data_IF_164854806999
#
_entry.id   IF_164854806999
#
_cell.length_a   1.000
_cell.length_b   1.000
_cell.length_c   1.000
_cell.angle_alpha   90.00
_cell.angle_beta   90.00
_cell.angle_gamma   90.00
#
_symmetry.space_group_name_H-M   'P 1'
#
loop_
_entity.id
_entity.type
_entity.pdbx_description
1 polymer ?
#
# COMPACT_ATOMS: atom_id res chain seq x y z
N UNK A 1 25.64 -11.33 14.55
CA UNK A 1 25.01 -10.63 13.59
C UNK A 1 24.22 -8.94 13.85
N UNK A 2 24.57 -8.01 13.57
CA UNK A 2 24.47 -6.75 13.87
C UNK A 2 22.73 -6.94 14.06
N UNK A 3 22.80 -6.19 15.91
CA UNK A 3 21.45 -5.66 16.18
C UNK A 3 21.21 -4.77 15.24
N UNK A 4 19.97 -4.38 14.85
CA UNK A 4 19.19 -2.30 14.00
C UNK A 4 19.00 -2.29 15.34
N UNK A 5 19.28 -1.29 15.83
CA UNK A 5 19.13 -0.59 17.26
C UNK A 5 18.47 0.70 16.45
N UNK A 6 17.19 0.54 16.47
CA UNK A 6 16.13 1.69 16.19
C UNK A 6 16.15 2.63 17.21
N UNK A 7 16.76 3.49 17.24
CA UNK A 7 16.54 4.89 18.50
C UNK A 7 15.54 5.94 17.49
N UNK A 8 14.51 5.50 18.31
CA UNK A 8 13.81 6.83 18.15
C UNK A 8 13.77 7.95 19.07
N UNK A 9 14.51 9.14 18.92
CA UNK A 9 14.40 9.95 19.78
C UNK A 9 13.70 11.00 19.88
N UNK A 10 12.14 10.85 21.13
CA UNK A 10 11.64 12.01 21.10
C UNK A 10 11.64 12.68 22.33
N UNK A 11 12.03 14.30 21.69
CA UNK A 11 11.66 15.06 23.00
C UNK A 11 10.65 15.19 23.86
N UNK A 12 10.77 15.26 25.01
CA UNK A 12 9.71 15.24 25.77
C UNK A 12 10.53 15.66 27.57
N UNK A 13 10.14 17.12 27.60
CA UNK A 13 10.92 17.59 29.02
C UNK A 13 12.00 17.09 29.66
N UNK A 14 12.71 17.62 29.69
CA UNK A 14 13.88 17.80 30.45
C UNK A 14 14.55 15.85 30.57
N UNK A 15 14.50 15.06 30.16
CA UNK A 15 14.90 13.75 30.10
C UNK A 15 15.07 13.13 29.21
N UNK A 16 16.05 12.83 28.21
CA UNK A 16 16.71 12.15 27.42
C UNK A 16 16.01 10.46 27.64
N UNK A 17 15.08 9.43 26.70
CA UNK A 17 14.43 8.41 27.31
C UNK A 17 15.18 7.67 26.10
N UNK A 18 16.15 6.39 25.98
CA UNK A 18 16.52 5.24 25.32
C UNK A 18 15.93 3.98 25.33
N UNK A 19 15.18 4.00 24.20
CA UNK A 19 14.21 2.49 24.29
C UNK A 19 15.63 1.17 24.28
N UNK A 20 15.85 0.93 25.03
CA UNK A 20 16.74 -0.07 24.71
C UNK A 20 16.35 -1.76 24.76
N UNK A 21 15.80 -2.18 23.49
CA UNK A 21 15.15 -3.54 23.51
C UNK A 21 16.24 -4.68 23.11
N UNK A 22 16.49 -4.78 24.97
CA UNK A 22 17.59 -5.85 25.35
C UNK A 22 16.86 -7.63 25.37
N UNK A 23 16.95 -8.10 24.48
CA UNK A 23 16.16 -9.76 24.83
C UNK A 23 17.55 -10.25 25.87
N UNK A 24 17.53 -10.47 27.25
CA UNK A 24 18.20 -10.60 27.96
C UNK A 24 17.05 -12.33 28.82
N UNK A 25 17.68 -13.39 29.20
CA UNK A 25 16.75 -14.36 28.92
C UNK A 25 16.86 -14.22 30.79
N UNK A 26 17.37 -13.94 31.37
CA UNK A 26 17.64 -14.65 32.69
C UNK A 26 18.15 -12.99 34.28
N UNK A 27 16.27 -13.13 34.33
CA UNK A 27 16.44 -11.77 35.70
C UNK A 27 15.45 -10.91 36.07
N UNK A 28 14.13 -11.18 37.05
CA UNK A 28 13.27 -10.53 37.16
C UNK A 28 12.66 -10.15 38.57
N UNK A 29 12.74 -9.14 39.16
CA UNK A 29 11.86 -8.42 40.28
C UNK A 29 10.23 -7.82 39.53
N UNK A 30 9.40 -8.96 40.13
CA UNK A 30 8.29 -8.76 39.59
C UNK A 30 7.19 -7.34 39.57
N UNK A 31 7.75 -5.85 39.82
CA UNK A 31 6.20 -4.93 40.15
C UNK A 31 7.10 -3.61 39.25
N UNK A 32 7.80 -3.55 38.34
CA UNK A 32 7.88 -2.53 37.39
C UNK A 32 7.26 -2.85 36.32
N UNK A 33 7.11 -3.94 35.97
CA UNK A 33 6.54 -3.99 34.04
C UNK A 33 5.44 -4.25 34.06
N UNK A 34 4.27 -4.21 34.80
CA UNK A 34 2.53 -3.61 34.96
C UNK A 34 2.45 -2.28 34.51
N UNK A 35 3.24 -1.40 35.34
CA UNK A 35 3.09 0.05 35.42
C UNK A 35 4.02 0.69 34.13
N UNK A 36 5.11 -0.01 33.96
CA UNK A 36 5.77 0.60 32.34
C UNK A 36 4.94 -0.23 31.38
N UNK A 37 4.55 -1.21 31.26
CA UNK A 37 3.24 -1.51 30.14
C UNK A 37 2.37 -0.55 30.14
N UNK A 38 1.87 -0.46 31.29
CA UNK A 38 0.53 0.47 31.46
C UNK A 38 0.78 1.86 30.38
N UNK A 39 1.67 2.13 31.24
CA UNK A 39 2.54 3.77 31.23
C UNK A 39 2.66 3.57 29.38
N UNK A 40 3.65 2.46 28.93
CA UNK A 40 3.76 3.01 27.75
C UNK A 40 2.57 2.13 26.73
N UNK A 41 1.58 1.48 27.18
CA UNK A 41 -0.03 1.40 26.79
C UNK A 41 -0.80 2.72 26.65
N UNK A 42 -0.21 3.50 27.60
CA UNK A 42 -1.06 4.58 27.60
C UNK A 42 -0.32 5.69 26.41
N UNK A 43 0.99 5.45 26.86
CA UNK A 43 1.49 6.17 25.87
C UNK A 43 1.63 5.91 24.28
N UNK A 44 1.32 4.66 24.01
CA UNK A 44 0.84 3.88 22.70
C UNK A 44 -0.73 4.53 22.32
N UNK A 45 -1.11 4.82 23.26
CA UNK A 45 -2.77 5.22 22.93
C UNK A 45 -2.89 6.80 22.95
N UNK A 46 -1.75 7.60 23.47
CA UNK A 46 -1.75 9.00 23.19
C UNK A 46 -1.21 9.67 21.82
N UNK A 47 -1.90 9.16 20.90
CA UNK A 47 -2.28 10.34 20.12
C UNK A 47 -0.95 11.27 19.56
N UNK A 48 0.53 10.32 19.55
CA UNK A 48 1.12 10.64 18.44
C UNK A 48 1.31 10.54 17.00
N UNK A 49 1.24 11.67 15.99
CA UNK A 49 2.06 11.66 14.79
C UNK A 49 2.87 10.60 13.99
N UNK A 50 4.07 10.37 15.23
CA UNK A 50 4.66 9.33 14.67
C UNK A 50 4.15 7.92 14.99
N UNK A 51 3.68 7.75 15.52
CA UNK A 51 3.06 6.45 15.91
C UNK A 51 1.75 5.65 15.03
N UNK A 52 1.57 6.93 13.91
CA UNK A 52 0.65 6.54 13.10
C UNK A 52 1.30 6.41 12.06
N UNK A 53 2.95 6.76 11.57
CA UNK A 53 3.47 6.34 10.45
C UNK A 53 4.35 5.05 10.90
N UNK A 54 4.41 4.56 12.19
CA UNK A 54 4.65 3.29 12.98
C UNK A 54 3.65 2.36 12.30
N UNK A 55 2.56 2.32 12.69
CA UNK A 55 1.38 1.43 12.44
C UNK A 55 1.31 1.19 11.59
N UNK A 56 1.19 2.11 10.08
CA UNK A 56 1.41 1.95 8.75
C UNK A 56 2.55 1.07 8.24
N UNK A 57 3.46 1.61 8.71
CA UNK A 57 4.61 0.27 8.56
C UNK A 57 4.67 -0.83 8.98
N UNK A 58 3.56 -1.00 10.22
CA UNK A 58 3.64 -2.62 10.38
C UNK A 58 2.47 -3.10 9.75
N UNK A 59 1.51 -1.87 9.47
CA UNK A 59 0.40 -2.69 8.53
C UNK A 59 0.72 -3.08 7.48
N UNK A 60 2.07 -2.43 6.59
CA UNK A 60 2.59 -2.90 4.96
C UNK A 60 3.36 -4.00 5.27
N UNK A 61 4.16 -4.44 6.34
CA UNK A 61 5.26 -5.24 6.43
C UNK A 61 4.31 -6.58 6.42
N UNK A 62 3.22 -7.12 7.56
CA UNK A 62 2.06 -7.60 7.92
C UNK A 62 1.57 -8.41 6.59
N UNK A 63 0.62 -7.16 5.35
CA UNK A 63 0.46 -7.13 4.46
C UNK A 63 1.21 -8.14 3.50
N UNK A 64 2.95 -8.10 3.33
CA UNK A 64 3.36 -8.51 2.93
C UNK A 64 3.78 -10.24 3.08
N UNK A 65 3.80 -10.32 4.52
CA UNK A 65 3.82 -11.39 5.43
C UNK A 65 2.47 -12.21 4.88
N UNK A 66 1.45 -11.67 4.30
CA UNK A 66 0.07 -12.34 4.21
C UNK A 66 -0.22 -12.39 5.20
N UNK A 67 0.08 -11.84 6.58
CA UNK A 67 -0.50 -12.04 7.73
C UNK A 67 -2.00 -10.78 7.47
N UNK A 68 -2.72 -10.47 7.09
CA UNK A 68 -3.85 -9.64 6.84
C UNK A 68 -4.75 -9.34 7.82
N UNK A 69 -4.79 -10.40 8.76
CA UNK A 69 -5.66 -10.18 10.45
C UNK A 69 -4.54 -9.30 10.69
N UNK A 70 -3.22 -9.18 11.30
CA UNK A 70 -2.12 -8.51 11.88
C UNK A 70 -2.26 -7.17 11.51
N UNK A 71 -2.23 -6.90 9.74
CA UNK A 71 -2.06 -5.72 9.09
C UNK A 71 -3.39 -5.02 9.09
N UNK A 72 -4.51 -5.88 9.36
CA UNK A 72 -5.83 -4.89 9.58
C UNK A 72 -6.10 -4.20 10.60
N UNK A 73 -5.23 -5.45 12.15
CA UNK A 73 -5.47 -4.06 13.51
C UNK A 73 -4.35 -3.09 13.36
N UNK A 74 -3.53 -3.16 12.63
CA UNK A 74 -2.32 -2.09 12.92
C UNK A 74 -2.89 -0.92 11.73
N UNK A 75 -3.42 -1.23 10.97
CA UNK A 75 -4.02 -0.14 9.67
C UNK A 75 -5.31 0.93 10.25
N UNK A 76 -6.60 -0.31 11.31
CA UNK A 76 -6.97 0.56 12.17
C UNK A 76 -6.10 1.61 12.98
N UNK A 77 -5.59 0.90 13.73
CA UNK A 77 -4.84 1.69 15.16
C UNK A 77 -4.39 2.72 14.59
N UNK A 78 -3.77 2.97 13.32
CA UNK A 78 -3.54 4.02 12.02
C UNK A 78 -4.41 5.06 11.95
N UNK A 79 -5.73 4.40 11.47
CA UNK A 79 -7.45 4.87 11.41
C UNK A 79 -7.72 5.79 12.27
N UNK A 80 -7.66 5.14 13.46
CA UNK A 80 -7.85 5.64 15.00
C UNK A 80 -7.20 7.03 15.66
N UNK A 81 -6.19 6.60 15.62
CA UNK A 81 -5.03 8.00 15.77
C UNK A 81 -5.27 9.34 14.73
N UNK A 82 -5.42 8.93 13.65
CA UNK A 82 -5.16 10.15 12.32
C UNK A 82 -6.60 10.46 12.48
N UNK A 83 -7.35 10.28 12.76
CA UNK A 83 -9.04 10.96 12.42
C UNK A 83 -9.33 11.61 14.38
N UNK A 84 -8.07 11.21 15.34
CA UNK A 84 -8.29 12.13 16.54
C UNK A 84 -7.21 13.33 16.22
N UNK A 85 -6.98 13.18 15.86
CA UNK A 85 -5.41 14.11 15.42
C UNK A 85 -5.95 14.93 13.86
N UNK A 86 -5.97 14.54 13.06
CA UNK A 86 -6.25 15.13 11.59
C UNK A 86 -7.65 15.75 11.26
N UNK A 87 -7.96 16.53 10.97
CA UNK A 87 -9.12 17.21 10.14
C UNK A 87 -9.67 16.11 9.46
N UNK A 88 -10.78 15.64 8.83
CA UNK A 88 -11.45 14.70 8.12
C UNK A 88 -10.83 14.67 6.94
N UNK A 89 -10.70 15.72 6.13
CA UNK A 89 -10.26 15.96 4.92
C UNK A 89 -8.43 15.88 5.10
N UNK A 90 -8.09 15.05 5.53
CA UNK A 90 -6.33 15.25 5.94
C UNK A 90 -5.53 13.93 4.78
N UNK A 91 -4.61 14.32 3.77
CA UNK A 91 -3.99 13.37 2.45
C UNK A 91 -3.57 12.07 3.21
N UNK A 92 -3.02 12.49 4.81
CA UNK A 92 -2.57 11.38 5.66
C UNK A 92 -4.17 10.39 6.11
N UNK A 93 -5.23 10.83 5.78
CA UNK A 93 -6.63 10.19 6.46
C UNK A 93 -7.03 8.95 4.92
N UNK A 94 -6.88 10.10 3.71
CA UNK A 94 -6.95 9.07 2.40
C UNK A 94 -5.86 7.61 2.20
N UNK A 95 -4.45 8.15 2.47
CA UNK A 95 -3.46 7.09 2.49
C UNK A 95 -3.69 5.97 3.36
N UNK A 96 -4.25 5.94 4.55
CA UNK A 96 -5.06 4.93 5.31
C UNK A 96 -6.00 4.41 5.19
N UNK A 97 -7.39 4.98 4.43
CA UNK A 97 -8.23 4.18 3.87
C UNK A 97 -7.92 3.66 2.75
N UNK A 98 -6.90 4.41 1.63
CA UNK A 98 -6.74 3.46 0.76
C UNK A 98 -5.79 1.90 1.37
N UNK A 99 -4.96 1.83 2.47
CA UNK A 99 -4.45 0.96 2.83
C UNK A 99 -4.77 -0.19 3.53
N UNK A 100 -6.10 0.27 3.78
CA UNK A 100 -7.24 -0.44 4.56
C UNK A 100 -8.30 -1.33 3.61
N UNK A 101 -8.47 -0.06 2.16
CA UNK A 101 -9.14 -0.55 1.39
C UNK A 101 -7.79 -1.87 0.72
N UNK A 102 -6.89 -1.99 0.28
CA UNK A 102 -6.27 -2.79 0.24
C UNK A 102 -5.88 -4.18 0.96
N UNK A 103 -5.68 -3.93 2.14
CA UNK A 103 -5.66 -5.20 3.09
C UNK A 103 -7.85 -5.93 2.87
N UNK A 104 -8.64 -5.42 3.16
CA UNK A 104 -10.00 -6.14 2.59
C UNK A 104 -9.87 -6.73 1.49
N UNK A 105 -9.30 -6.36 0.01
CA UNK A 105 -9.24 -6.79 -1.46
C UNK A 105 -8.59 -7.70 -1.20
N UNK A 106 -7.70 -7.84 -0.21
CA UNK A 106 -6.54 -9.01 -0.57
C UNK A 106 -7.16 -10.22 0.61
N UNK A 107 -8.15 -9.79 1.31
CA UNK A 107 -9.18 -10.55 2.04
C UNK A 107 -10.57 -11.23 1.56
N UNK A 108 -10.30 -10.49 0.43
CA UNK A 108 -11.85 -11.06 -0.67
C UNK A 108 -13.10 -10.33 0.28
N UNK A 109 -12.57 -9.33 0.98
CA UNK A 109 -14.11 -8.45 0.83
C UNK A 109 -14.00 -7.29 0.28
N UNK A 110 -14.52 -7.88 -0.81
CA UNK A 110 -14.68 -6.55 -1.92
C UNK A 110 -15.02 -5.27 -2.18
N UNK A 111 -16.87 -5.65 -1.25
CA UNK A 111 -17.67 -4.32 -0.75
C UNK A 111 -16.74 -3.36 -0.06
N UNK A 112 -16.36 -4.19 1.43
CA UNK A 112 -15.31 -3.27 2.35
C UNK A 112 -14.11 -2.50 1.40
N UNK A 113 -13.59 -3.42 0.51
CA UNK A 113 -12.27 -2.45 -0.05
C UNK A 113 -13.01 -1.65 -0.83
N UNK A 114 -13.87 -1.40 -2.28
CA UNK A 114 -14.87 -0.26 -2.58
C UNK A 114 -15.10 0.79 -1.77
N UNK A 115 -15.35 0.62 -0.36
CA UNK A 115 -15.77 1.47 0.03
C UNK A 115 -14.59 2.47 1.24
N UNK A 116 -13.86 1.92 1.28
CA UNK A 116 -12.77 2.07 1.45
C UNK A 116 -11.62 3.01 0.60
N UNK A 117 -11.56 2.49 -0.18
CA UNK A 117 -11.13 2.97 -2.01
C UNK A 117 -11.79 4.49 -2.28
N UNK A 118 -12.74 3.97 -2.02
CA UNK A 118 -13.82 5.10 -2.74
C UNK A 118 -13.84 6.84 -1.62
N UNK A 119 -13.76 6.47 -0.41
CA UNK A 119 -13.42 7.59 0.64
C UNK A 119 -12.15 7.88 0.67
N UNK A 120 -11.22 6.85 0.23
CA UNK A 120 -9.99 8.14 0.29
C UNK A 120 -10.15 8.64 -1.03
N UNK A 121 -10.37 8.50 -2.42
CA UNK A 121 -10.71 9.33 -3.53
C UNK A 121 -11.10 10.68 -2.99
N UNK A 122 -12.78 10.52 -2.57
CA UNK A 122 -13.75 11.74 -2.11
C UNK A 122 -12.38 12.50 -1.36
N UNK A 123 -11.64 12.05 -0.13
CA UNK A 123 -10.67 12.58 0.26
C UNK A 123 -9.64 13.38 -0.58
N UNK A 124 -9.13 12.90 -1.22
CA UNK A 124 -8.36 12.89 -2.63
C UNK A 124 -8.16 14.28 -3.64
N UNK A 125 -10.01 13.92 -3.57
CA UNK A 125 -10.63 14.83 -5.18
C UNK A 125 -10.90 16.23 -4.08
N UNK A 126 -11.12 15.98 -3.07
CA UNK A 126 -11.91 17.39 -2.34
C UNK A 126 -10.62 18.18 -1.51
N UNK A 127 -9.01 17.88 -2.35
CA UNK A 127 -8.04 18.43 -1.55
C UNK A 127 -7.56 18.54 -3.07
N UNK A 128 -6.63 19.99 -3.01
CA UNK A 128 -5.96 19.67 -4.05
C UNK A 128 -4.49 18.46 -4.24
N UNK A 129 -5.03 17.56 -4.07
CA UNK A 129 -4.16 16.12 -3.71
C UNK A 129 -2.93 16.05 -4.72
N UNK A 130 -1.91 14.89 -4.31
CA UNK A 130 -1.39 15.07 -5.56
C UNK A 130 -1.93 13.94 -6.17
N UNK A 131 -1.95 14.17 -7.58
CA UNK A 131 -2.56 13.12 -8.78
C UNK A 131 -2.31 12.02 -8.69
N UNK A 132 -0.66 11.64 -8.40
CA UNK A 132 -0.70 10.54 -8.61
C UNK A 132 -1.13 9.35 -7.50
N UNK A 133 -1.22 10.65 -6.21
CA UNK A 133 -1.94 9.51 -5.10
C UNK A 133 -3.49 9.04 -5.52
N UNK A 134 -4.57 9.72 -6.14
CA UNK A 134 -5.81 9.75 -6.83
C UNK A 134 -5.58 8.42 -7.81
N UNK A 135 -4.61 8.25 -8.47
CA UNK A 135 -4.20 7.53 -9.97
C UNK A 135 -3.83 6.04 -8.65
N UNK A 136 -3.32 5.93 -7.99
CA UNK A 136 -3.27 4.95 -7.20
C UNK A 136 -4.34 4.15 -6.39
N UNK A 137 -5.47 5.18 -5.99
CA UNK A 137 -6.18 4.75 -5.47
C UNK A 137 -7.42 4.03 -6.67
N UNK A 138 -7.23 4.92 -7.96
CA UNK A 138 -8.27 4.86 -9.02
C UNK A 138 -7.42 2.83 -9.66
N UNK A 139 -6.02 2.80 -9.60
CA UNK A 139 -5.50 1.93 -9.63
C UNK A 139 -6.05 0.07 -9.09
N UNK A 140 -6.13 0.29 -7.57
CA UNK A 140 -6.78 -0.18 -6.37
C UNK A 140 -8.20 -0.60 -6.49
N UNK A 141 -9.37 0.58 -6.69
CA UNK A 141 -10.61 0.16 -7.42
C UNK A 141 -10.61 -0.76 -8.33
N UNK A 142 -9.99 -0.48 -9.42
CA UNK A 142 -9.51 -1.42 -11.24
C UNK A 142 -9.16 -2.56 -10.41
N UNK A 143 -8.33 -2.71 -9.70
CA UNK A 143 -7.66 -4.02 -9.71
C UNK A 143 -8.72 -5.27 -8.56
N UNK A 144 -9.65 -4.23 -7.82
CA UNK A 144 -10.61 -4.65 -6.81
C UNK A 144 -11.71 -5.04 -8.23
N UNK A 145 -12.36 -4.49 -8.70
CA UNK A 145 -13.09 -4.96 -9.46
C UNK A 145 -12.95 -6.35 -10.87
N UNK A 146 -11.43 -6.16 -10.81
CA UNK A 146 -11.13 -7.15 -11.71
C UNK A 146 -10.99 -8.96 -11.25
N UNK A 147 -10.60 -8.61 -9.52
CA UNK A 147 -10.73 -10.21 -8.78
C UNK A 147 -12.55 -10.02 -8.25
N UNK A 148 -13.39 -9.19 -8.36
CA UNK A 148 -14.58 -9.04 -8.77
C UNK A 148 -15.42 -10.06 -9.92
N UNK A 149 -14.83 -9.77 -10.83
CA UNK A 149 -14.79 -10.18 -12.72
C UNK A 149 -15.87 -8.88 -13.37
N UNK A 150 -16.07 -7.86 -12.62
CA UNK A 150 -16.51 -6.73 -13.19
C UNK A 150 -15.47 -6.31 -14.11
N UNK A 151 -15.25 -7.08 -15.33
CA UNK A 151 -14.00 -6.20 -16.39
C UNK A 151 -14.53 -4.85 -17.11
N UNK A 152 -15.48 -4.58 -17.40
CA UNK A 152 -16.14 -3.11 -17.92
C UNK A 152 -15.92 -1.88 -16.71
N UNK A 153 -16.11 -2.19 -15.24
CA UNK A 153 -15.87 -1.05 -14.37
C UNK A 153 -14.10 -1.02 -14.07
N UNK A 154 -13.50 -2.26 -13.61
CA UNK A 154 -11.71 -2.13 -13.84
C UNK A 154 -11.09 -2.06 -14.88
N UNK A 155 -11.93 -1.77 -16.66
CA UNK A 155 -11.18 -1.61 -17.43
C UNK A 155 -11.40 -0.08 -17.12
N UNK A 156 -12.75 0.55 -16.64
CA UNK A 156 -12.67 2.36 -16.83
C UNK A 156 -11.80 2.86 -16.01
N UNK A 157 -11.24 2.18 -14.41
CA UNK A 157 -10.67 2.60 -13.52
C UNK A 157 -9.28 2.32 -13.66
N UNK A 158 -9.04 1.97 -14.31
CA UNK A 158 -7.28 1.23 -14.66
C UNK A 158 -7.53 2.69 -15.61
N UNK A 159 -7.82 2.50 -16.74
CA UNK A 159 -7.46 3.75 -17.68
C UNK A 159 -7.53 5.10 -16.93
N UNK A 160 -8.05 5.26 -16.51
CA UNK A 160 -8.33 6.59 -15.42
C UNK A 160 -6.87 6.70 -14.22
N UNK A 161 -6.40 5.75 -13.97
CA UNK A 161 -5.28 5.86 -12.87
C UNK A 161 -3.68 6.06 -14.41
N UNK A 162 -4.28 5.14 -15.07
CA UNK A 162 -3.06 5.64 -16.38
C UNK A 162 -3.03 6.80 -16.88
N UNK A 163 -4.01 7.47 -17.15
CA UNK A 163 -4.32 8.75 -17.97
C UNK A 163 -3.38 9.44 -16.96
N UNK A 164 -4.03 9.52 -15.48
CA UNK A 164 -3.46 10.52 -14.71
C UNK A 164 -1.84 10.22 -14.95
N UNK A 165 -0.73 9.43 -14.29
CA UNK A 165 -0.38 8.84 -14.56
C UNK A 165 0.77 9.03 -15.86
N UNK A 166 0.36 9.13 -17.50
CA UNK A 166 1.07 9.30 -18.65
C UNK A 166 1.20 10.87 -18.65
N UNK A 167 0.14 11.83 -18.14
CA UNK A 167 -0.13 12.95 -18.15
C UNK A 167 0.93 14.08 -16.66
N UNK A 168 1.40 12.73 -15.99
CA UNK A 168 2.23 13.56 -14.46
C UNK A 168 3.50 13.06 -14.73
N UNK A 169 3.84 12.09 -15.74
CA UNK A 169 5.40 11.04 -15.43
C UNK A 169 5.92 11.38 -16.93
N UNK A 170 7.09 10.69 -17.38
CA UNK A 170 7.60 10.55 -17.87
C UNK A 170 7.27 9.09 -18.86
N UNK A 171 7.42 9.60 -19.79
CA UNK A 171 6.92 8.40 -21.08
C UNK A 171 7.68 6.75 -20.47
N UNK A 172 8.87 6.80 -20.02
CA UNK A 172 9.87 5.88 -19.18
C UNK A 172 9.09 5.30 -17.87
N UNK A 173 8.43 6.19 -17.05
CA UNK A 173 8.25 5.93 -16.24
C UNK A 173 8.19 4.56 -15.49
N UNK A 174 8.49 3.61 -14.20
CA UNK A 174 8.30 2.45 -14.46
C UNK A 174 7.19 2.26 -13.56
N UNK A 175 6.17 2.86 -13.10
CA UNK A 175 5.13 2.94 -12.82
C UNK A 175 3.66 3.06 -14.43
N UNK A 176 4.16 3.49 -15.62
CA UNK A 176 3.52 3.54 -16.64
C UNK A 176 3.95 2.12 -16.46
N UNK A 177 4.68 1.06 -16.55
CA UNK A 177 5.08 -0.20 -16.83
C UNK A 177 4.19 -1.44 -15.96
N UNK A 178 3.93 -0.36 -14.88
CA UNK A 178 2.72 -1.75 -13.90
C UNK A 178 1.46 -1.55 -14.46
N UNK A 179 1.36 0.03 -15.00
CA UNK A 179 -0.48 0.19 -15.57
C UNK A 179 -0.79 -1.15 -16.73
N UNK A 180 0.56 -0.81 -17.54
CA UNK A 180 -0.02 -1.56 -18.79
C UNK A 180 0.10 -3.30 -18.59
N UNK A 181 0.74 -2.90 -17.29
CA UNK A 181 0.99 -4.96 -17.28
C UNK A 181 -0.78 -5.09 -16.14
N UNK A 182 -0.95 -4.11 -15.48
CA UNK A 182 -2.77 -4.21 -14.99
C UNK A 182 -3.50 -4.15 -16.16
N UNK A 183 -3.62 -3.60 -17.59
CA UNK A 183 -4.21 -3.70 -17.97
C UNK A 183 -4.44 -5.07 -19.11
N UNK A 184 -2.84 -5.29 -19.10
CA UNK A 184 -2.78 -6.71 -20.12
C UNK A 184 -2.99 -7.68 -18.87
N UNK A 185 -3.51 -7.88 -17.74
CA UNK A 185 -4.09 -8.92 -17.13
C UNK A 185 -5.51 -9.02 -16.70
N UNK A 186 -6.11 -7.50 -17.33
CA UNK A 186 -7.28 -7.44 -17.41
C UNK A 186 -7.78 -7.65 -18.78
N UNK A 187 -7.06 -7.45 -20.44
CA UNK A 187 -7.42 -8.33 -21.29
C UNK A 187 -7.28 -9.70 -21.48
N UNK A 188 -6.42 -10.60 -20.77
CA UNK A 188 -6.01 -11.86 -20.59
C UNK A 188 -7.27 -12.34 -19.64
N UNK A 189 -8.10 -11.91 -18.92
CA UNK A 189 -9.17 -12.17 -18.49
C UNK A 189 -10.30 -11.96 -19.36
N UNK A 190 -10.04 -11.04 -20.39
CA UNK A 190 -11.41 -10.79 -21.55
C UNK A 190 -11.37 -11.59 -22.55
N UNK A 191 -9.73 -12.55 -22.68
CA UNK A 191 -9.32 -13.35 -23.67
C UNK A 191 -9.24 -12.18 -25.45
N UNK A 192 -8.72 -11.01 -24.67
CA UNK A 192 -8.27 -9.83 -25.72
C UNK A 192 -7.29 -10.09 -26.15
N UNK A 193 -6.52 -11.29 -26.82
CA UNK A 193 -4.99 -11.35 -26.74
C UNK A 193 -4.30 -10.41 -27.59
N UNK A 194 -4.67 -9.87 -28.81
CA UNK A 194 -4.30 -8.85 -28.94
C UNK A 194 -3.79 -7.52 -28.26
N UNK A 195 -5.00 -7.30 -27.47
CA UNK A 195 -4.32 -6.10 -26.70
C UNK A 195 -3.25 -6.18 -25.25
N UNK A 196 -3.37 -8.03 -25.16
CA UNK A 196 -2.71 -8.18 -24.23
C UNK A 196 -0.97 -7.99 -25.04
N UNK A 197 -0.87 -8.52 -25.82
CA UNK A 197 0.42 -8.69 -26.66
C UNK A 197 1.11 -7.13 -26.71
N UNK A 198 0.29 -6.37 -27.03
CA UNK A 198 0.63 -4.49 -27.09
C UNK A 198 0.86 -4.23 -25.80
N UNK A 199 -0.34 -4.05 -24.39
CA UNK A 199 0.32 -3.59 -23.67
C UNK A 199 1.51 -4.17 -22.65
N UNK A 200 1.85 -5.35 -22.86
CA UNK A 200 2.57 -6.66 -21.90
C UNK A 200 4.04 -6.15 -22.79
N UNK A 201 4.10 -5.83 -24.30
CA UNK A 201 5.07 -5.27 -24.81
C UNK A 201 5.78 -3.75 -24.30
N UNK A 202 4.78 -2.91 -24.39
CA UNK A 202 4.71 -1.65 -23.57
C UNK A 202 5.75 -1.56 -22.45
N UNK A 203 5.33 -2.81 -21.40
CA UNK A 203 5.31 -2.66 -20.10
C UNK A 203 6.81 -3.56 -19.99
N UNK A 204 7.41 -4.34 -21.03
CA UNK A 204 8.47 -4.89 -21.27
C UNK A 204 9.65 -3.97 -21.76
N UNK A 205 8.94 -3.00 -22.39
CA UNK A 205 9.97 -2.20 -23.30
C UNK A 205 10.57 -0.62 -22.12
N UNK A 206 9.67 -0.44 -21.49
CA UNK A 206 9.85 0.46 -20.39
C UNK A 206 10.85 -0.32 -19.07
N UNK A 207 10.41 -1.29 -19.27
CA UNK A 207 11.20 -2.34 -17.67
C UNK A 207 12.45 -2.75 -18.59
N UNK A 208 13.00 -3.09 -19.43
CA UNK A 208 13.99 -3.18 -20.00
C UNK A 208 15.19 -1.72 -20.19
N UNK A 209 14.76 -0.97 -20.25
CA UNK A 209 15.52 0.35 -20.18
C UNK A 209 15.84 0.85 -18.71
N UNK A 210 14.51 0.93 -17.55
CA UNK A 210 14.89 1.63 -16.40
C UNK A 210 14.91 0.13 -15.11
N UNK A 211 14.48 -0.51 -15.55
CA UNK A 211 14.42 -1.75 -14.49
C UNK A 211 15.68 -2.57 -14.61
N UNK A 212 16.89 -2.79 -13.22
CA UNK A 212 17.71 -4.05 -13.44
C UNK A 212 16.71 -5.33 -13.80
N UNK A 213 17.48 -6.26 -14.31
CA UNK A 213 16.73 -7.33 -14.48
C UNK A 213 16.44 -8.27 -13.19
N UNK A 214 16.59 -7.88 -12.47
CA UNK A 214 16.32 -8.31 -10.99
C UNK A 214 14.94 -8.15 -10.61
N UNK A 215 14.57 -7.54 -11.41
CA UNK A 215 13.24 -6.29 -10.38
C UNK A 215 12.16 -7.33 -10.23
N UNK A 216 11.30 -7.55 -9.40
CA UNK A 216 10.48 -8.30 -9.13
C UNK A 216 9.54 -8.59 -10.08
N UNK A 217 8.78 -7.30 -11.02
CA UNK A 217 7.38 -6.87 -11.84
C UNK A 217 8.82 -7.82 -13.36
N UNK A 218 9.82 -7.18 -13.61
CA UNK A 218 10.11 -7.20 -14.69
C UNK A 218 9.95 -9.22 -14.90
N UNK A 219 10.03 -9.96 -13.80
CA UNK A 219 9.92 -11.01 -14.32
C UNK A 219 8.60 -11.47 -14.86
N UNK A 220 7.66 -10.91 -14.09
CA UNK A 220 5.86 -10.93 -14.52
C UNK A 220 6.06 -10.82 -15.74
N UNK A 221 6.37 -9.75 -16.34
CA UNK A 221 6.07 -8.90 -17.71
C UNK A 221 6.80 -10.09 -18.42
N UNK A 222 7.81 -10.46 -18.88
CA UNK A 222 8.14 -11.84 -19.21
C UNK A 222 7.37 -12.80 -19.33
N UNK A 223 7.00 -13.28 -18.28
CA UNK A 223 6.47 -14.35 -17.82
C UNK A 223 4.87 -14.32 -19.09
N UNK A 224 4.60 -13.51 -18.82
CA UNK A 224 2.88 -13.10 -19.27
C UNK A 224 3.05 -12.89 -21.15
N UNK A 225 4.40 -12.05 -20.90
CA UNK A 225 4.55 -11.95 -22.87
C UNK A 225 4.91 -12.82 -23.42
N UNK A 226 5.99 -14.13 -23.36
CA UNK A 226 6.35 -15.74 -23.74
C UNK A 226 4.69 -16.65 -23.42
N UNK A 227 3.77 -16.12 -22.45
CA UNK A 227 2.20 -17.11 -22.67
C UNK A 227 1.58 -16.85 -23.63
N UNK A 228 1.70 -15.61 -23.47
CA UNK A 228 0.74 -15.14 -24.48
C UNK A 228 1.26 -15.09 -26.12
N UNK A 229 2.61 -15.29 -26.29
CA UNK A 229 3.39 -15.51 -27.48
C UNK A 229 2.68 -16.80 -28.53
N UNK A 230 2.58 -17.64 -27.17
CA UNK A 230 2.59 -19.05 -27.43
C UNK A 230 1.07 -18.90 -28.11
N UNK A 231 -0.28 -18.64 -27.18
CA UNK A 231 -1.32 -18.58 -27.58
C UNK A 231 -1.97 -17.59 -28.91
N UNK A 232 -0.99 -17.14 -29.35
CA UNK A 232 -0.78 -15.97 -30.96
C UNK A 232 -0.37 -17.39 -32.33
#
# INVERSE_FOLDING_TARGET
MPAIILLCRGLFGKNIWTLNFRHNPTSNPPIQSHKVSHIQQKAFEEGNQAFSSTYTWFGRVYRGMKDYARALEYVEKCLAIRQKMLHERHPNQATTCSDIGDVHRLLGDYKKAIAFHQKALNIQENIECNPLECATTYTNLGETYREMKDYSTALTYLKKGLQIRENKLPKNHPDLAVMYHALAKLYLATHEYSMVMKNIQQAVEIAQEKLPSNHPHFSAYKETFEEIRKKL
#
